data_IF_990241393728
#
_entry.id   IF_990241393728
#
_cell.length_a   1.000
_cell.length_b   1.000
_cell.length_c   1.000
_cell.angle_alpha   90.00
_cell.angle_beta   90.00
_cell.angle_gamma   90.00
#
_symmetry.space_group_name_H-M   'P 1'
#
loop_
_entity.id
_entity.type
_entity.pdbx_description
1 polymer ?
#
# COMPACT_ATOMS: atom_id res chain seq x y z
N UNK A 1 18.52 4.58 -13.83
CA UNK A 1 17.33 4.78 -13.42
C UNK A 1 16.38 3.80 -13.95
N UNK A 2 16.66 3.22 -14.59
CA UNK A 2 15.46 1.85 -15.15
C UNK A 2 16.00 0.46 -14.23
N UNK A 3 17.50 0.16 -13.93
CA UNK A 3 17.25 -0.25 -12.59
C UNK A 3 16.81 -0.34 -11.20
N UNK A 4 16.52 0.64 -10.71
CA UNK A 4 15.69 0.93 -9.75
C UNK A 4 14.12 0.84 -9.69
N UNK A 5 13.75 1.32 -11.09
CA UNK A 5 12.48 1.18 -11.29
C UNK A 5 11.72 -0.67 -11.58
N UNK A 6 13.12 -1.22 -11.72
CA UNK A 6 12.78 -2.59 -12.14
C UNK A 6 12.70 -3.58 -10.69
N UNK A 7 13.70 -2.92 -9.91
CA UNK A 7 13.83 -3.68 -8.46
C UNK A 7 12.80 -2.93 -7.43
N UNK A 8 12.27 -1.49 -7.69
CA UNK A 8 11.35 -1.32 -6.90
C UNK A 8 9.59 -1.67 -7.60
N UNK A 9 9.86 -2.86 -8.46
CA UNK A 9 8.81 -3.98 -8.70
C UNK A 9 8.95 -4.19 -8.40
N UNK A 10 8.58 -4.58 -6.59
CA UNK A 10 8.83 -5.53 -5.43
C UNK A 10 7.81 -6.48 -5.89
N UNK A 11 7.95 -7.86 -6.04
CA UNK A 11 6.96 -8.23 -6.71
C UNK A 11 5.97 -8.97 -5.66
N UNK A 12 5.99 -7.69 -4.22
CA UNK A 12 4.95 -7.87 -2.88
C UNK A 12 3.93 -7.52 -3.27
N UNK A 13 2.65 -8.12 -3.58
CA UNK A 13 1.59 -7.85 -4.46
C UNK A 13 0.78 -8.37 -2.73
N UNK A 14 1.25 -8.14 -1.32
CA UNK A 14 0.83 -8.61 -0.29
C UNK A 14 0.07 -7.14 0.56
N UNK A 15 -0.97 -7.32 1.42
CA UNK A 15 -1.16 -6.45 2.29
C UNK A 15 -1.69 -5.41 1.37
N UNK A 16 -1.10 -4.16 1.70
CA UNK A 16 -1.93 -2.51 1.03
C UNK A 16 -1.44 -2.54 -0.15
N UNK A 17 -1.05 -3.45 -0.99
CA UNK A 17 -0.51 -2.99 -2.46
C UNK A 17 -1.82 -4.12 -2.96
N UNK A 18 -2.61 -4.85 -2.14
CA UNK A 18 -3.63 -5.37 -3.03
C UNK A 18 -4.36 -4.73 -3.29
N UNK A 19 -5.10 -3.50 -2.59
CA UNK A 19 -5.69 -2.14 -3.09
C UNK A 19 -5.64 -0.94 -3.82
N UNK A 20 -4.50 -0.98 -4.37
CA UNK A 20 -3.89 -0.31 -5.51
C UNK A 20 -4.05 -0.46 -6.71
N UNK A 21 -4.56 0.53 -8.03
CA UNK A 21 -4.64 0.88 -9.02
C UNK A 21 -3.09 -0.71 -9.60
N UNK A 22 -2.89 -1.12 -10.55
CA UNK A 22 -1.98 -2.38 -10.79
C UNK A 22 -0.80 -1.68 -11.51
N UNK A 23 -0.87 -0.38 -11.71
CA UNK A 23 -0.01 0.76 -12.22
C UNK A 23 1.02 1.63 -10.94
N UNK A 24 0.19 1.09 -10.14
CA UNK A 24 0.67 2.12 -8.88
C UNK A 24 1.91 1.17 -7.93
N UNK A 25 3.10 2.06 -8.29
CA UNK A 25 4.40 1.48 -7.09
C UNK A 25 3.93 1.96 -5.90
N UNK A 26 4.39 1.05 -5.24
CA UNK A 26 4.48 1.21 -3.37
C UNK A 26 5.42 0.56 -2.61
N UNK A 27 6.57 1.52 -2.21
CA UNK A 27 7.76 1.02 -1.67
C UNK A 27 7.58 1.02 -0.41
N UNK A 28 7.86 -0.22 0.28
CA UNK A 28 6.97 -0.58 1.32
C UNK A 28 7.95 -1.44 2.42
N UNK A 29 7.36 -1.70 3.81
CA UNK A 29 8.22 -2.23 4.56
C UNK A 29 6.60 -3.01 5.83
N UNK A 30 6.43 -4.27 5.70
CA UNK A 30 5.27 -5.04 6.17
C UNK A 30 6.03 -5.23 7.37
N UNK A 31 5.50 -5.88 8.47
CA UNK A 31 5.33 -5.86 9.71
C UNK A 31 4.80 -6.91 10.49
N UNK A 32 4.71 -7.81 11.58
CA UNK A 32 3.80 -8.37 12.19
C UNK A 32 4.73 -8.33 13.76
N UNK A 33 3.61 -8.45 14.80
CA UNK A 33 4.31 -8.94 16.06
C UNK A 33 2.66 -9.21 17.13
N UNK A 34 2.77 -10.40 17.65
CA UNK A 34 1.34 -11.14 18.36
C UNK A 34 0.59 -10.71 17.42
N UNK A 35 -0.55 -10.11 18.21
CA UNK A 35 -1.87 -9.37 17.13
C UNK A 35 -1.94 -8.48 16.16
N UNK A 36 -0.70 -7.84 16.16
CA UNK A 36 -0.57 -6.74 15.22
C UNK A 36 -0.30 -7.03 13.76
N UNK A 37 -0.82 -6.32 12.66
CA UNK A 37 0.05 -6.53 11.55
C UNK A 37 0.06 -4.73 10.72
N UNK A 38 0.84 -4.45 9.99
CA UNK A 38 1.38 -3.75 9.58
C UNK A 38 2.10 -3.47 7.97
N UNK A 39 1.73 -2.29 7.65
CA UNK A 39 2.18 -2.24 6.06
C UNK A 39 2.48 -0.64 6.22
N UNK A 40 3.61 -0.24 5.72
CA UNK A 40 4.28 1.66 5.72
C UNK A 40 5.00 1.87 4.65
N UNK A 41 4.89 2.32 3.83
CA UNK A 41 5.18 2.80 2.59
C UNK A 41 5.05 3.84 1.74
N UNK A 42 5.67 4.37 0.80
CA UNK A 42 5.61 5.61 -0.15
C UNK A 42 4.73 5.02 -1.08
N UNK A 43 3.64 5.17 -1.76
CA UNK A 43 2.87 5.32 -3.14
C UNK A 43 2.96 6.45 -3.99
N UNK A 44 3.01 5.83 -5.55
CA UNK A 44 3.73 6.74 -6.28
C UNK A 44 2.42 5.69 -7.49
N UNK A 45 1.64 6.47 -7.91
CA UNK A 45 0.34 6.09 -9.45
C UNK A 45 0.77 6.52 -10.50
N UNK A 46 1.61 7.52 -10.19
CA UNK A 46 1.66 8.54 -11.28
C UNK A 46 1.02 9.61 -11.66
N UNK A 47 0.35 9.95 -10.94
CA UNK A 47 -0.78 11.20 -10.60
C UNK A 47 -0.95 11.83 -9.21
N UNK A 48 -1.03 11.13 -8.16
CA UNK A 48 -0.49 11.32 -6.67
C UNK A 48 0.30 10.30 -6.09
N UNK A 49 1.16 11.08 -4.61
CA UNK A 49 2.21 10.43 -4.44
C UNK A 49 1.86 10.50 -3.04
N UNK A 50 2.05 9.86 -1.94
CA UNK A 50 1.88 9.70 -0.76
C UNK A 50 2.24 8.71 0.01
N UNK A 51 2.60 9.42 1.45
CA UNK A 51 2.99 8.21 2.60
C UNK A 51 1.67 8.03 3.19
N UNK A 52 1.80 6.19 3.28
CA UNK A 52 0.68 5.76 4.38
C UNK A 52 1.38 5.07 5.35
N UNK A 53 0.79 5.12 6.31
CA UNK A 53 1.63 3.91 7.65
C UNK A 53 0.16 3.28 8.47
N UNK A 54 0.10 1.98 8.24
CA UNK A 54 -0.90 1.47 8.46
C UNK A 54 -0.55 0.61 9.64
N UNK A 55 -1.25 0.42 10.91
CA UNK A 55 -1.34 -0.38 11.70
C UNK A 55 -2.59 -0.92 12.07
N UNK A 56 -2.64 -2.48 11.88
CA UNK A 56 -3.86 -2.87 12.41
C UNK A 56 -3.67 -4.10 13.02
N UNK A 57 -4.62 -3.85 14.55
CA UNK A 57 -4.36 -4.84 15.25
C UNK A 57 -5.33 -5.98 15.23
N UNK A 58 -4.82 -6.88 14.31
CA UNK A 58 -5.33 -7.94 13.65
C UNK A 58 -4.55 -8.69 13.72
N UNK A 59 -4.45 -10.65 13.79
CA UNK A 59 -3.50 -11.40 13.17
C UNK A 59 -3.69 -11.19 11.55
N UNK A 60 -2.41 -11.80 10.66
CA UNK A 60 -1.89 -11.55 9.76
C UNK A 60 -3.23 -12.57 8.80
N UNK A 61 -3.54 -13.01 9.09
CA UNK A 61 -4.36 -13.95 8.75
C UNK A 61 -5.75 -13.76 8.49
N UNK A 62 -6.39 -12.50 9.17
CA UNK A 62 -7.39 -11.80 9.11
C UNK A 62 -7.11 -10.01 8.64
N UNK A 63 -5.79 -9.68 8.73
CA UNK A 63 -5.55 -8.31 8.10
C UNK A 63 -5.71 -7.85 6.51
N UNK A 64 -5.61 -9.15 5.51
CA UNK A 64 -5.33 -8.98 4.34
C UNK A 64 -6.42 -7.99 3.23
N UNK A 65 -7.58 -8.66 3.67
CA UNK A 65 -9.26 -8.49 3.41
C UNK A 65 -8.97 -6.89 3.47
N UNK A 66 -8.82 -6.28 5.15
CA UNK A 66 -8.95 -5.11 5.39
C UNK A 66 -7.75 -4.18 4.93
N UNK A 67 -6.81 -4.58 4.91
CA UNK A 67 -5.86 -3.79 4.40
C UNK A 67 -5.93 -3.05 3.30
N UNK A 68 -6.41 -4.25 2.19
CA UNK A 68 -6.96 -4.28 0.59
C UNK A 68 -8.53 -3.05 0.80
N UNK A 69 -9.43 -2.90 1.48
CA UNK A 69 -10.20 -2.13 1.39
C UNK A 69 -9.61 -0.88 1.90
N UNK A 70 -9.00 -0.74 2.64
CA UNK A 70 -8.50 0.26 3.23
C UNK A 70 -7.59 1.31 1.99
N UNK A 71 -6.77 0.23 1.48
CA UNK A 71 -6.20 1.26 0.58
C UNK A 71 -6.55 1.54 -0.46
N UNK A 72 -7.80 0.73 -0.97
CA UNK A 72 -8.75 1.24 -2.23
C UNK A 72 -9.04 2.46 -1.46
N UNK A 73 -9.50 2.87 -0.55
CA UNK A 73 -10.69 3.74 0.00
C UNK A 73 -10.00 5.07 -0.05
N UNK A 74 -8.73 5.01 1.14
CA UNK A 74 -7.74 5.86 0.73
C UNK A 74 -7.01 6.26 -0.10
N UNK A 75 -6.41 5.83 -1.02
CA UNK A 75 -5.93 5.77 -2.50
C UNK A 75 -7.40 6.52 -3.35
N UNK A 76 -8.71 6.00 -3.50
CA UNK A 76 -9.72 6.98 -3.87
C UNK A 76 -9.48 8.49 -3.23
N UNK A 77 -10.04 8.51 -1.84
CA UNK A 77 -9.97 9.46 -1.32
C UNK A 77 -8.88 10.97 -1.48
N UNK A 78 -7.40 10.48 -2.11
CA UNK A 78 -6.66 11.41 -2.38
C UNK A 78 -6.38 11.88 -3.66
N UNK A 79 -6.63 10.27 -4.37
CA UNK A 79 -7.14 10.78 -5.95
C UNK A 79 -8.22 11.89 -5.89
N UNK A 80 -9.36 11.61 -5.10
CA UNK A 80 -10.77 12.90 -5.36
C UNK A 80 -10.13 14.41 -5.20
N UNK A 81 -9.55 14.06 -4.02
CA UNK A 81 -8.93 15.76 -3.94
C UNK A 81 -8.21 16.32 -4.58
N UNK A 82 -7.19 15.47 -5.08
CA UNK A 82 -6.21 16.25 -6.11
C UNK A 82 -5.80 15.94 -7.38
N UNK A 83 -6.70 14.92 -7.41
CA UNK A 83 -6.66 14.95 -9.05
C UNK A 83 -8.15 15.40 -9.69
N UNK A 84 -8.45 16.16 -10.19
CA UNK A 84 -10.16 16.32 -10.66
C UNK A 84 -10.36 15.28 -12.58
#
# INVERSE_FOLDING_TARGET
MQMKSYLARQLDNTKFSLGLPKNTMFFHKTGWFSFWTNDVGIVDDGDVRYIVACFLPLREEFSSAKFQALSRQIHQLIRERYVK
#
